data_IF_710536875416
#
_entry.id   IF_710536875416
#
_cell.length_a   1.000
_cell.length_b   1.000
_cell.length_c   1.000
_cell.angle_alpha   90.00
_cell.angle_beta   90.00
_cell.angle_gamma   90.00
#
_symmetry.space_group_name_H-M   'P 1'
#
loop_
_entity.id
_entity.type
_entity.pdbx_description
1 polymer ?
#
# COMPACT_ATOMS: atom_id res chain seq x y z
N UNK A 1 22.31 -6.67 -15.28
CA UNK A 1 22.83 -6.99 -13.64
C UNK A 1 21.86 -7.19 -12.83
N UNK A 2 21.78 -8.57 -12.65
CA UNK A 2 21.18 -8.78 -12.47
C UNK A 2 21.34 -10.02 -11.06
N UNK A 3 22.88 -9.98 -10.37
CA UNK A 3 24.18 -11.16 -9.86
C UNK A 3 23.99 -10.89 -8.57
N UNK A 4 23.52 -9.78 -8.19
CA UNK A 4 23.71 -9.26 -6.64
C UNK A 4 23.02 -9.87 -5.50
N UNK A 5 21.54 -10.25 -6.15
CA UNK A 5 20.15 -10.56 -5.39
C UNK A 5 20.34 -11.83 -4.65
N UNK A 6 20.78 -12.92 -6.06
CA UNK A 6 20.79 -13.81 -5.84
C UNK A 6 22.09 -14.72 -5.15
N UNK A 7 23.12 -13.59 -5.36
CA UNK A 7 24.41 -13.95 -4.90
C UNK A 7 24.40 -14.09 -3.06
N UNK A 8 23.63 -13.17 -2.82
CA UNK A 8 23.28 -12.52 -0.94
C UNK A 8 21.76 -13.52 -0.35
N UNK A 9 21.35 -14.41 -1.58
CA UNK A 9 20.19 -15.69 -1.42
C UNK A 9 21.36 -16.44 -0.60
N UNK A 10 22.76 -16.77 -1.80
CA UNK A 10 23.09 -18.30 -1.57
C UNK A 10 24.08 -18.31 -0.07
N UNK A 11 24.84 -16.79 0.12
CA UNK A 11 25.30 -16.72 1.28
C UNK A 11 24.44 -16.89 1.94
N UNK A 12 23.18 -16.59 2.35
CA UNK A 12 22.68 -16.66 3.70
C UNK A 12 22.63 -18.67 3.96
N UNK A 13 21.90 -18.77 2.97
CA UNK A 13 21.70 -20.48 3.14
C UNK A 13 22.82 -21.23 3.18
N UNK A 14 24.22 -20.75 2.43
CA UNK A 14 25.48 -21.49 3.44
C UNK A 14 25.91 -21.42 4.80
N UNK A 15 25.02 -20.26 5.03
CA UNK A 15 25.17 -20.02 7.06
C UNK A 15 24.08 -20.79 7.37
N UNK A 16 22.91 -21.53 6.42
CA UNK A 16 21.39 -22.31 7.35
C UNK A 16 20.85 -21.31 7.59
N UNK A 17 20.53 -20.25 7.33
CA UNK A 17 20.08 -19.73 7.57
C UNK A 17 18.84 -19.19 6.22
N UNK A 18 17.71 -19.53 6.38
CA UNK A 18 17.12 -19.87 4.83
C UNK A 18 16.44 -18.02 4.77
N UNK A 19 16.42 -17.79 3.87
CA UNK A 19 16.31 -16.18 3.35
C UNK A 19 14.79 -16.27 2.98
N UNK A 20 14.12 -15.25 4.73
CA UNK A 20 13.22 -14.77 4.73
C UNK A 20 12.86 -13.51 4.23
N UNK A 21 13.57 -12.83 3.90
CA UNK A 21 13.45 -11.32 3.13
C UNK A 21 12.92 -11.30 2.14
N UNK A 22 11.36 -11.63 1.63
CA UNK A 22 10.31 -11.20 0.51
C UNK A 22 10.59 -9.41 0.30
N UNK A 23 11.89 -9.11 -0.08
CA UNK A 23 12.13 -7.97 -0.30
C UNK A 23 11.11 -7.47 -2.07
N UNK A 24 10.02 -7.83 -1.60
CA UNK A 24 8.99 -7.47 -2.83
C UNK A 24 7.72 -7.75 -1.64
N UNK A 25 7.29 -6.75 -1.23
CA UNK A 25 5.77 -6.58 -1.22
C UNK A 25 5.66 -5.81 -2.72
N UNK A 26 5.35 -7.35 -3.10
CA UNK A 26 4.48 -7.67 -4.86
C UNK A 26 3.65 -6.43 -4.93
N UNK A 27 3.84 -6.43 -5.92
CA UNK A 27 3.71 -5.04 -7.11
C UNK A 27 1.84 -5.00 -6.53
N UNK A 28 1.03 -6.14 -6.58
CA UNK A 28 -0.08 -5.74 -5.80
C UNK A 28 -0.07 -5.33 -4.06
N UNK A 29 0.37 -5.38 -3.39
CA UNK A 29 0.73 -4.52 -2.14
C UNK A 29 1.16 -3.23 -2.32
N UNK A 30 1.67 -2.82 -2.99
CA UNK A 30 1.86 -1.61 -3.40
C UNK A 30 0.57 -0.61 -3.77
N UNK A 31 -0.11 -1.42 -4.73
CA UNK A 31 -1.87 -1.24 -5.44
C UNK A 31 -2.80 -1.25 -4.32
N UNK A 32 -2.83 -2.26 -3.47
CA UNK A 32 -3.79 -2.37 -1.95
C UNK A 32 -3.30 -1.41 -1.34
N UNK A 33 -1.97 -0.89 -1.01
CA UNK A 33 -1.81 0.36 -0.09
C UNK A 33 -2.32 2.03 -0.90
N UNK A 34 -2.13 1.76 -1.88
CA UNK A 34 -2.44 2.88 -2.55
C UNK A 34 -4.09 3.23 -3.12
N UNK A 35 -4.68 2.31 -3.34
CA UNK A 35 -5.84 2.04 -3.86
C UNK A 35 -6.90 2.59 -1.97
N UNK A 36 -6.19 1.31 -1.18
CA UNK A 36 -6.88 1.87 0.33
C UNK A 36 -6.65 3.69 0.44
N UNK A 37 -5.80 4.44 0.42
CA UNK A 37 -5.43 5.82 0.53
C UNK A 37 -6.73 6.74 -0.43
N UNK A 38 -5.97 6.26 -1.76
CA UNK A 38 -7.08 7.13 -2.66
C UNK A 38 -8.81 6.77 -2.06
N UNK A 39 -9.24 5.76 -1.66
CA UNK A 39 -10.42 5.39 -1.62
C UNK A 39 -10.88 5.99 -0.30
N UNK A 40 -9.88 6.20 0.90
CA UNK A 40 -10.72 6.94 1.98
C UNK A 40 -10.02 8.24 1.57
N UNK A 41 -9.21 9.10 0.84
CA UNK A 41 -9.22 10.67 0.20
C UNK A 41 -10.62 10.95 -0.36
N UNK A 42 -10.91 10.13 -1.81
CA UNK A 42 -11.64 10.32 -2.52
C UNK A 42 -13.44 9.82 -2.29
N UNK A 43 -13.33 8.64 -1.44
CA UNK A 43 -14.64 8.32 -1.19
C UNK A 43 -15.50 9.12 0.48
N UNK A 44 -14.17 9.11 0.93
CA UNK A 44 -14.53 9.60 2.80
C UNK A 44 -14.64 10.91 2.90
N UNK A 45 -13.09 11.70 2.24
CA UNK A 45 -13.33 13.17 2.44
C UNK A 45 -13.98 13.74 1.36
N UNK A 46 -13.53 13.47 -0.10
CA UNK A 46 -14.26 14.34 -0.81
C UNK A 46 -15.55 14.04 -0.75
N UNK A 47 -16.81 13.00 -0.71
CA UNK A 47 -17.44 12.31 -0.22
C UNK A 47 -17.86 13.28 1.28
N UNK A 48 -17.24 13.48 1.75
CA UNK A 48 -18.14 14.61 3.06
C UNK A 48 -17.87 16.05 3.08
N UNK A 49 -17.00 16.25 2.19
CA UNK A 49 -16.47 17.90 1.87
C UNK A 49 -17.99 17.92 0.87
N UNK A 50 -17.91 17.28 0.11
CA UNK A 50 -19.71 17.17 -1.17
C UNK A 50 -20.67 17.44 -0.01
N UNK A 51 -21.33 15.96 0.59
CA UNK A 51 -21.73 16.07 1.61
C UNK A 51 -22.20 17.33 1.99
N UNK A 52 -20.87 17.86 3.04
CA UNK A 52 -21.32 19.42 3.60
C UNK A 52 -21.96 20.73 2.71
N UNK A 53 -21.07 20.94 1.63
CA UNK A 53 -21.30 21.51 0.28
C UNK A 53 -22.56 21.12 -0.44
N UNK A 54 -23.10 20.35 -0.56
CA UNK A 54 -24.47 19.83 -0.61
C UNK A 54 -25.42 19.84 -0.36
N UNK A 55 -25.25 19.07 1.05
CA UNK A 55 -26.58 18.98 2.05
C UNK A 55 -26.89 20.18 2.46
N UNK A 56 -27.00 21.32 1.97
CA UNK A 56 -27.71 22.42 2.80
C UNK A 56 -28.75 22.07 3.39
N UNK A 57 -29.62 22.89 4.22
CA UNK A 57 -30.02 22.69 5.61
C UNK A 57 -30.43 21.17 6.14
N UNK A 58 -29.79 20.62 5.83
CA UNK A 58 -30.33 18.71 6.05
C UNK A 58 -28.95 18.41 7.04
N UNK A 59 -27.63 19.02 6.89
CA UNK A 59 -27.32 18.67 7.52
C UNK A 59 -26.95 19.32 9.07
N UNK A 60 -27.52 20.90 8.87
CA UNK A 60 -27.60 22.12 9.98
C UNK A 60 -28.78 21.97 10.77
N UNK A 61 -30.02 21.09 10.36
CA UNK A 61 -31.75 21.11 11.04
C UNK A 61 -31.74 19.37 11.80
#
# INVERSE_FOLDING_TARGET
MADTVDEDRDHLHSMGYAQELHRGMSTFSNFAISFSIISILAGGMTSFWLGMVTSGPRVIT
#
